data_IF_589941023698
#
_entry.id   IF_589941023698
#
_cell.length_a   1.000
_cell.length_b   1.000
_cell.length_c   1.000
_cell.angle_alpha   90.00
_cell.angle_beta   90.00
_cell.angle_gamma   90.00
#
_symmetry.space_group_name_H-M   'P 1'
#
loop_
_entity.id
_entity.type
_entity.pdbx_description
1 polymer ?
#
# COMPACT_ATOMS: atom_id res chain seq x y z
N UNK A 1 5.51 -11.89 -11.66
CA UNK A 1 5.17 -10.38 -11.17
C UNK A 1 6.34 -9.24 -11.92
N UNK A 2 5.12 -8.02 -12.09
CA UNK A 2 6.21 -6.98 -12.25
C UNK A 2 6.41 -6.24 -11.59
N UNK A 3 7.60 -5.49 -11.70
CA UNK A 3 8.26 -4.35 -10.35
C UNK A 3 8.47 -2.78 -10.90
N UNK A 4 8.31 -2.12 -9.79
CA UNK A 4 8.90 -0.82 -9.97
C UNK A 4 10.22 -0.37 -9.45
N UNK A 5 10.65 0.50 -9.82
CA UNK A 5 12.60 0.27 -9.62
C UNK A 5 12.20 2.02 -8.79
N UNK A 6 12.66 2.46 -7.71
CA UNK A 6 12.80 3.87 -7.11
C UNK A 6 13.96 3.57 -6.44
N UNK A 7 14.83 4.85 -6.68
CA UNK A 7 15.54 4.89 -5.70
C UNK A 7 16.89 3.80 -6.22
N UNK A 8 17.48 2.91 -4.96
CA UNK A 8 17.72 1.87 -4.96
C UNK A 8 17.05 0.66 -4.71
N UNK A 9 15.69 1.12 -4.81
CA UNK A 9 14.82 -0.07 -4.57
C UNK A 9 14.49 -1.15 -5.38
N UNK A 10 13.91 -2.14 -5.57
CA UNK A 10 13.16 -2.75 -6.73
C UNK A 10 11.69 -3.31 -5.39
N UNK A 11 10.53 -2.79 -5.69
CA UNK A 11 9.19 -3.34 -5.10
C UNK A 11 8.59 -3.99 -6.47
N UNK A 12 7.53 -5.68 -6.12
CA UNK A 12 6.61 -5.79 -6.68
C UNK A 12 5.70 -4.49 -6.78
N UNK A 13 5.21 -4.24 -8.48
CA UNK A 13 3.81 -4.21 -8.68
C UNK A 13 2.73 -4.09 -7.69
N UNK A 14 2.15 -5.55 -7.35
CA UNK A 14 0.99 -5.45 -6.00
C UNK A 14 2.08 -6.61 -5.26
N UNK A 15 1.65 -5.29 -3.93
CA UNK A 15 1.97 -5.83 -2.51
C UNK A 15 0.38 -6.51 -1.70
N UNK A 16 0.48 -6.98 -0.82
CA UNK A 16 -0.41 -7.66 0.11
C UNK A 16 -1.49 -6.49 0.81
N UNK A 17 -2.03 -5.66 0.97
CA UNK A 17 -2.60 -5.35 2.08
C UNK A 17 -3.02 -5.68 3.48
N UNK A 18 -3.21 -5.21 4.52
CA UNK A 18 -3.80 -6.17 5.76
C UNK A 18 -4.62 -5.57 6.38
N UNK A 19 -5.57 -4.25 5.51
CA UNK A 19 -6.85 -3.86 6.32
C UNK A 19 -7.92 -5.11 5.96
N UNK A 20 -8.24 -5.06 7.87
CA UNK A 20 -9.22 -5.92 8.20
C UNK A 20 -8.92 -7.50 9.06
N UNK A 21 -7.06 -7.67 8.68
CA UNK A 21 -6.72 -8.45 9.19
C UNK A 21 -6.82 -8.29 10.65
N UNK A 22 -7.07 -9.19 11.35
CA UNK A 22 -7.08 -9.76 12.98
C UNK A 22 -8.19 -8.66 13.01
N UNK A 23 -9.30 -8.21 12.43
CA UNK A 23 -10.28 -6.94 12.95
C UNK A 23 -10.56 -6.02 11.92
N UNK A 24 -11.09 -4.86 12.70
CA UNK A 24 -11.01 -3.50 11.74
C UNK A 24 -10.41 -2.34 12.58
N UNK A 25 -11.10 -1.50 13.55
CA UNK A 25 -10.04 -0.79 14.04
C UNK A 25 -9.89 -1.42 15.53
N UNK A 26 -10.19 -2.41 15.85
CA UNK A 26 -9.94 -2.95 17.63
C UNK A 26 -9.68 -4.64 16.53
N UNK A 27 -8.69 -5.82 17.70
CA UNK A 27 -8.83 -6.42 17.57
C UNK A 27 -10.07 -7.50 17.43
N UNK A 28 -10.22 -8.35 16.59
CA UNK A 28 -11.01 -9.31 16.58
C UNK A 28 -10.59 -11.23 16.50
N UNK A 29 -10.69 -11.81 17.41
CA UNK A 29 -9.30 -12.94 17.29
C UNK A 29 -10.73 -13.75 17.10
N UNK A 30 -11.43 -13.78 16.63
CA UNK A 30 -12.87 -14.80 15.78
C UNK A 30 -11.94 -15.12 14.07
N UNK A 31 -11.25 -13.56 14.20
CA UNK A 31 -11.36 -13.92 12.58
C UNK A 31 -9.48 -14.10 12.46
N UNK A 32 -9.42 -14.62 13.63
CA UNK A 32 -7.50 -15.07 13.60
C UNK A 32 -7.48 -16.03 12.63
N UNK A 33 -7.90 -17.32 12.21
CA UNK A 33 -8.34 -18.53 11.01
C UNK A 33 -7.91 -18.00 9.84
N UNK A 34 -8.69 -17.01 9.72
CA UNK A 34 -9.13 -16.77 8.28
C UNK A 34 -7.85 -16.08 7.62
N UNK A 35 -7.55 -14.94 8.85
CA UNK A 35 -6.20 -13.66 8.81
C UNK A 35 -4.90 -14.29 8.92
N UNK A 36 -5.19 -15.52 9.33
CA UNK A 36 -3.64 -16.14 9.27
C UNK A 36 -3.34 -17.45 8.21
N UNK A 37 -4.26 -17.84 7.84
CA UNK A 37 -4.84 -18.34 6.36
C UNK A 37 -4.46 -17.54 4.83
N UNK A 38 -5.27 -16.13 5.71
CA UNK A 38 -4.79 -15.56 3.70
C UNK A 38 -3.22 -14.97 4.06
N UNK A 39 -2.41 -15.16 5.17
CA UNK A 39 -1.12 -14.45 5.59
C UNK A 39 -0.41 -15.23 5.13
N UNK A 40 -0.71 -16.22 4.91
CA UNK A 40 0.16 -17.95 4.99
C UNK A 40 0.22 -17.62 3.61
N UNK A 41 -1.32 -18.03 3.09
CA UNK A 41 -1.66 -18.39 1.07
C UNK A 41 -0.43 -16.97 0.46
N UNK A 42 -0.86 -16.02 1.63
CA UNK A 42 0.13 -14.96 0.30
C UNK A 42 1.75 -15.21 0.56
N UNK A 43 1.97 -15.57 1.51
CA UNK A 43 3.49 -15.85 1.81
C UNK A 43 3.76 -16.87 0.55
N UNK A 44 2.92 -18.31 0.69
CA UNK A 44 3.30 -19.11 -0.45
C UNK A 44 3.19 -18.86 -1.60
N UNK A 45 2.16 -17.92 -2.39
CA UNK A 45 2.56 -17.87 -3.52
C UNK A 45 3.44 -16.33 -4.21
N UNK A 46 4.03 -15.76 -3.12
CA UNK A 46 5.30 -15.49 -3.45
C UNK A 46 5.42 -13.88 -3.48
N UNK A 47 3.96 -13.28 -2.50
CA UNK A 47 3.72 -12.01 -2.02
C UNK A 47 5.05 -11.58 -1.20
N UNK A 48 5.98 -10.56 -1.74
CA UNK A 48 6.91 -10.26 -0.69
C UNK A 48 7.05 -8.75 -0.04
N UNK A 49 5.78 -7.84 -0.70
CA UNK A 49 5.35 -6.47 0.03
C UNK A 49 4.21 -6.97 0.86
N UNK A 50 4.18 -6.51 2.16
CA UNK A 50 3.14 -6.59 2.85
C UNK A 50 2.91 -5.52 3.83
N UNK A 51 1.70 -4.87 3.58
CA UNK A 51 1.39 -3.52 3.83
C UNK A 51 0.75 -3.41 5.03
N UNK A 52 0.54 -2.74 6.57
CA UNK A 52 0.12 -3.16 7.77
C UNK A 52 -0.37 -1.57 8.53
N UNK A 53 -0.27 -1.42 9.59
CA UNK A 53 -0.74 -0.07 10.59
C UNK A 53 -0.48 -0.49 11.49
N UNK A 54 -0.21 0.29 12.58
CA UNK A 54 -0.53 0.61 14.35
C UNK A 54 -1.91 -0.03 14.52
N UNK A 55 -2.77 1.07 13.38
CA UNK A 55 -4.17 1.14 13.96
C UNK A 55 -5.37 0.28 12.88
N UNK A 56 -4.25 -0.89 12.59
CA UNK A 56 -5.27 -1.75 11.88
C UNK A 56 -5.05 -3.09 13.01
N UNK A 57 -6.67 -3.13 13.36
CA UNK A 57 -7.10 -3.96 14.14
C UNK A 57 -6.58 -3.46 16.30
N UNK A 58 -6.23 -2.46 16.02
CA UNK A 58 -5.07 -1.89 17.32
C UNK A 58 -3.71 -2.47 17.34
N UNK A 59 -2.69 -2.30 16.22
CA UNK A 59 -1.63 -3.46 15.85
C UNK A 59 -2.13 -4.83 16.67
N UNK A 60 -3.10 -5.60 16.04
CA UNK A 60 -3.39 -7.08 15.83
C UNK A 60 -3.39 -7.32 14.31
N UNK A 61 -3.21 -6.65 13.58
CA UNK A 61 -2.53 -6.76 12.33
C UNK A 61 -0.95 -7.00 12.20
N UNK A 62 -0.84 -6.33 12.51
CA UNK A 62 0.69 -6.05 12.72
C UNK A 62 1.73 -7.64 13.36
N UNK A 63 0.71 -8.16 14.71
CA UNK A 63 1.12 -9.02 15.36
C UNK A 63 0.80 -10.47 14.79
N UNK A 64 0.09 -10.77 13.54
CA UNK A 64 -0.51 -11.26 12.79
C UNK A 64 0.22 -11.72 11.51
N UNK A 65 0.84 -10.41 10.82
CA UNK A 65 2.06 -10.40 10.13
C UNK A 65 3.31 -11.12 10.50
N UNK A 66 3.84 -10.82 11.53
CA UNK A 66 4.92 -11.19 12.18
C UNK A 66 4.82 -12.47 12.63
N UNK A 67 3.45 -13.08 12.94
CA UNK A 67 3.01 -14.37 13.53
C UNK A 67 3.28 -15.19 11.97
N UNK A 68 3.14 -14.76 11.02
CA UNK A 68 2.83 -15.63 9.64
C UNK A 68 4.12 -15.69 8.94
N UNK A 69 4.76 -14.99 9.26
CA UNK A 69 6.44 -14.54 8.39
C UNK A 69 7.04 -15.64 9.56
N UNK A 70 7.36 -15.68 11.12
CA UNK A 70 7.83 -16.86 11.65
C UNK A 70 7.28 -17.95 11.28
N UNK A 71 5.60 -18.72 11.20
CA UNK A 71 5.38 -19.88 10.96
C UNK A 71 5.67 -20.38 9.64
N UNK A 72 5.81 -19.63 8.65
CA UNK A 72 6.19 -19.98 7.21
C UNK A 72 7.94 -20.33 7.00
N UNK A 73 8.73 -19.98 8.31
CA UNK A 73 10.03 -19.83 8.04
C UNK A 73 10.15 -18.53 7.48
N UNK A 74 9.91 -17.48 6.08
CA UNK A 74 10.01 -16.44 5.40
C UNK A 74 11.46 -15.92 6.12
N UNK A 75 12.31 -15.97 5.35
CA UNK A 75 13.35 -14.66 5.55
C UNK A 75 12.70 -13.67 4.94
N UNK A 76 13.29 -13.08 6.38
CA UNK A 76 13.04 -10.99 7.07
C UNK A 76 14.09 -10.42 5.71
N UNK A 77 14.96 -10.88 5.07
CA UNK A 77 15.48 -9.88 4.26
C UNK A 77 14.77 -10.02 2.80
N UNK A 78 13.90 -11.41 2.24
CA UNK A 78 13.15 -11.45 1.30
C UNK A 78 11.74 -10.31 1.27
N UNK A 79 11.97 -9.85 2.32
CA UNK A 79 10.20 -9.45 2.56
C UNK A 79 10.47 -7.92 2.35
N UNK A 80 9.79 -7.11 2.00
CA UNK A 80 9.16 -5.49 2.39
C UNK A 80 8.10 -4.91 3.15
N UNK A 81 8.33 -4.59 4.24
CA UNK A 81 7.32 -4.52 5.21
C UNK A 81 6.96 -2.78 5.37
N UNK A 82 5.43 -2.64 4.87
CA UNK A 82 5.48 -1.44 5.00
C UNK A 82 4.62 -1.42 6.35
N UNK A 83 4.61 0.13 7.23
CA UNK A 83 3.49 -0.38 8.36
C UNK A 83 3.77 1.64 8.63
N UNK A 84 2.78 1.66 9.70
CA UNK A 84 2.13 3.52 9.57
C UNK A 84 1.87 4.27 10.82
N UNK A 85 2.59 4.83 11.27
CA UNK A 85 2.00 5.59 12.63
C UNK A 85 0.75 6.81 12.19
N UNK A 86 0.27 6.46 13.08
CA UNK A 86 -1.19 6.74 13.40
C UNK A 86 -1.34 8.51 13.76
N UNK A 87 -2.38 9.47 12.90
CA UNK A 87 -2.35 10.69 13.24
C UNK A 87 -2.03 11.19 14.53
N UNK A 88 -3.05 9.94 15.36
CA UNK A 88 -2.66 10.60 16.83
C UNK A 88 -1.40 10.67 17.52
N UNK A 89 -0.48 9.81 16.88
CA UNK A 89 0.66 9.72 17.74
C UNK A 89 1.93 10.37 16.63
N UNK A 90 1.50 11.35 16.32
CA UNK A 90 2.53 12.36 15.11
C UNK A 90 3.40 13.78 15.86
N UNK A 91 3.55 13.70 17.42
CA UNK A 91 4.37 14.10 18.45
C UNK A 91 5.40 13.51 18.08
N UNK A 92 7.06 14.14 18.63
CA UNK A 92 7.82 13.49 17.97
C UNK A 92 8.26 12.24 18.93
N UNK A 93 7.85 12.39 20.95
CA UNK A 93 8.01 11.37 21.59
C UNK A 93 6.98 10.26 21.18
N UNK A 94 6.08 10.77 20.32
CA UNK A 94 5.11 9.47 19.80
C UNK A 94 5.47 8.92 18.77
N UNK A 95 5.87 9.38 18.18
CA UNK A 95 6.35 8.59 16.69
C UNK A 95 7.49 7.66 17.07
N UNK A 96 8.21 7.99 17.69
CA UNK A 96 9.37 7.09 18.48
C UNK A 96 8.78 5.81 18.78
N UNK A 97 8.27 6.11 20.49
CA UNK A 97 7.24 4.99 20.27
C UNK A 97 6.41 4.16 19.91
N UNK A 98 5.67 4.78 18.62
CA UNK A 98 5.13 3.99 17.69
C UNK A 98 5.63 2.99 17.49
N UNK A 99 6.63 3.30 16.67
CA UNK A 99 7.67 2.33 15.72
C UNK A 99 8.10 1.56 16.32
N UNK A 100 8.27 2.05 18.18
CA UNK A 100 8.97 0.23 18.81
C UNK A 100 7.96 -0.11 19.06
N UNK A 101 6.74 0.10 19.19
CA UNK A 101 5.46 -0.79 19.34
C UNK A 101 5.46 -1.56 18.18
N UNK A 102 5.51 -0.73 16.78
CA UNK A 102 5.13 -1.40 15.67
C UNK A 102 5.93 -2.73 15.25
N UNK A 103 7.65 -2.38 15.92
CA UNK A 103 8.81 -3.57 15.82
C UNK A 103 8.46 -4.49 17.03
N UNK A 104 8.15 -4.25 17.98
CA UNK A 104 7.39 -5.35 18.91
C UNK A 104 6.63 -6.21 18.29
N UNK A 105 5.33 -5.94 17.74
CA UNK A 105 3.99 -6.39 17.15
C UNK A 105 4.53 -7.52 16.30
N UNK A 106 5.46 -6.52 15.01
CA UNK A 106 5.75 -7.19 13.80
C UNK A 106 7.07 -8.59 14.64
N UNK A 107 7.34 -8.02 15.45
CA UNK A 107 8.53 -9.14 15.89
C UNK A 107 9.47 -9.13 14.65
N UNK A 108 10.45 -7.81 14.35
CA UNK A 108 11.31 -7.69 13.84
C UNK A 108 11.88 -6.40 13.62
N UNK A 109 13.12 -6.25 13.58
CA UNK A 109 14.45 -5.38 14.35
C UNK A 109 14.16 -4.15 13.09
N UNK A 110 13.64 -3.87 12.07
CA UNK A 110 13.76 -3.48 11.28
C UNK A 110 12.27 -3.30 10.41
N UNK A 111 12.14 -2.21 10.17
CA UNK A 111 10.78 -1.87 9.39
C UNK A 111 11.33 -1.17 7.79
N UNK A 112 10.71 -1.79 6.31
CA UNK A 112 11.59 -1.29 5.38
C UNK A 112 11.26 -0.11 4.96
N UNK A 113 9.73 0.20 5.37
CA UNK A 113 8.97 1.49 4.98
C UNK A 113 8.01 2.30 5.88
N UNK A 114 7.99 3.14 6.70
CA UNK A 114 7.42 3.51 7.40
C UNK A 114 6.63 5.40 6.96
N UNK A 115 5.41 5.06 7.69
CA UNK A 115 4.71 6.40 6.17
C UNK A 115 3.98 7.14 7.70
N UNK A 116 4.40 8.28 7.82
CA UNK A 116 2.48 8.96 8.09
C UNK A 116 1.04 8.36 8.03
N UNK A 117 0.53 7.77 8.53
CA UNK A 117 -0.68 7.26 7.72
C UNK A 117 -2.09 8.13 7.64
N UNK A 118 -2.05 8.80 8.08
CA UNK A 118 -2.75 10.38 7.90
C UNK A 118 -2.47 11.81 8.23
N UNK A 119 -2.49 12.92 7.45
CA UNK A 119 -1.99 14.20 7.84
C UNK A 119 -2.96 14.58 9.04
N UNK A 120 -3.13 15.19 10.38
CA UNK A 120 -3.02 15.60 11.24
C UNK A 120 -3.92 16.87 11.24
N UNK A 121 -4.53 17.74 10.97
CA UNK A 121 -4.91 19.51 11.45
C UNK A 121 -3.80 19.78 12.46
N UNK A 122 -2.93 20.86 12.64
CA UNK A 122 -2.39 21.39 13.60
C UNK A 122 -1.12 20.10 13.97
N UNK A 123 -0.35 19.47 13.22
CA UNK A 123 0.27 18.44 13.27
C UNK A 123 1.73 19.50 13.21
N UNK A 124 2.45 19.54 14.32
CA UNK A 124 3.95 19.84 13.66
C UNK A 124 4.44 19.14 12.64
N UNK A 125 4.47 19.29 11.39
CA UNK A 125 5.60 18.60 10.57
C UNK A 125 6.89 18.58 10.72
N UNK A 126 7.18 19.16 10.92
CA UNK A 126 8.99 19.61 11.12
C UNK A 126 9.23 18.78 12.12
N UNK A 127 8.48 18.71 13.18
CA UNK A 127 8.63 17.83 14.54
C UNK A 127 8.67 16.29 14.42
N UNK A 128 7.49 15.95 13.70
CA UNK A 128 6.96 15.12 13.13
C UNK A 128 8.80 14.08 12.18
N UNK A 129 8.93 14.93 11.53
CA UNK A 129 9.74 14.71 10.67
C UNK A 129 11.44 14.43 11.01
N UNK A 130 11.60 15.07 12.32
CA UNK A 130 12.77 15.09 13.05
C UNK A 130 12.67 13.67 13.70
N UNK A 131 11.78 13.26 14.37
CA UNK A 131 11.66 12.30 14.63
C UNK A 131 11.69 10.72 13.78
N UNK A 132 11.11 11.00 12.77
CA UNK A 132 11.02 10.10 11.31
C UNK A 132 12.67 10.02 10.90
N UNK A 133 13.20 11.21 11.12
CA UNK A 133 14.97 11.13 10.21
C UNK A 133 15.92 10.40 11.29
N UNK A 134 15.53 10.59 12.80
CA UNK A 134 15.93 9.51 14.09
C UNK A 134 15.83 8.31 13.54
N UNK A 135 14.53 7.83 13.42
CA UNK A 135 14.57 6.21 13.02
C UNK A 135 14.86 5.58 12.00
N UNK A 136 15.15 6.80 11.02
CA UNK A 136 15.72 6.24 9.82
C UNK A 136 17.65 6.37 10.46
N UNK A 137 18.23 7.23 10.74
CA UNK A 137 19.72 6.68 11.65
C UNK A 137 19.85 6.17 12.81
N UNK A 138 18.75 5.66 13.65
CA UNK A 138 19.28 4.38 14.34
C UNK A 138 18.56 3.35 13.85
N UNK A 139 18.62 3.00 12.60
CA UNK A 139 18.70 1.67 11.79
C UNK A 139 17.32 1.11 11.76
N UNK A 140 16.14 1.66 12.72
CA UNK A 140 15.43 1.07 12.97
C UNK A 140 13.82 1.35 11.56
N UNK A 141 14.38 2.25 11.11
CA UNK A 141 13.42 2.35 9.30
C UNK A 141 14.64 2.13 8.17
N UNK A 142 14.09 1.92 7.45
CA UNK A 142 15.26 1.94 6.02
C UNK A 142 14.65 3.03 5.27
N UNK A 143 13.09 3.08 4.87
CA UNK A 143 12.96 4.04 4.55
C UNK A 143 11.54 5.60 4.76
N UNK A 144 11.61 6.35 4.14
CA UNK A 144 10.26 6.87 5.01
C UNK A 144 9.50 6.99 3.50
N UNK A 145 7.95 7.57 4.31
CA UNK A 145 6.61 7.91 2.85
C UNK A 145 5.61 8.29 3.67
N UNK A 146 4.45 8.70 3.39
CA UNK A 146 3.53 9.49 3.85
C UNK A 146 2.21 8.73 2.90
N UNK A 147 1.38 9.12 3.85
CA UNK A 147 -0.09 8.83 3.72
C UNK A 147 -1.44 9.72 2.75
N UNK A 148 -1.80 9.92 2.05
CA UNK A 148 -3.18 11.22 2.25
C UNK A 148 -2.55 12.29 1.93
N UNK A 149 -1.54 12.93 1.73
CA UNK A 149 -0.89 13.70 1.82
C UNK A 149 -1.17 14.66 0.08
N UNK A 150 -2.07 15.96 0.39
CA UNK A 150 -2.14 16.32 -0.81
C UNK A 150 -0.87 17.01 -1.45
N UNK A 151 -0.50 17.91 -2.73
CA UNK A 151 0.86 18.75 -3.41
C UNK A 151 1.72 19.09 -1.74
N UNK A 152 0.89 20.15 -1.63
CA UNK A 152 1.50 21.02 -0.73
C UNK A 152 2.13 20.93 0.62
N UNK A 153 1.57 19.69 1.32
CA UNK A 153 2.34 18.93 2.42
C UNK A 153 3.00 17.71 1.54
N UNK A 154 3.00 17.10 0.91
CA UNK A 154 3.83 16.47 -0.07
C UNK A 154 5.46 17.06 0.10
N UNK A 155 5.16 18.42 -0.51
CA UNK A 155 6.61 19.02 -0.88
C UNK A 155 7.07 19.75 0.22
N UNK A 156 6.54 20.19 1.34
CA UNK A 156 6.84 20.39 3.18
C UNK A 156 7.76 19.21 3.97
N UNK A 157 7.05 17.68 3.44
CA UNK A 157 7.23 16.95 3.94
C UNK A 157 8.49 16.63 3.47
N UNK A 158 9.00 16.73 2.13
CA UNK A 158 10.48 16.48 1.53
C UNK A 158 11.43 17.58 1.83
N UNK A 159 11.02 18.82 2.28
CA UNK A 159 11.82 19.26 2.62
C UNK A 159 12.23 19.60 4.12
N UNK A 160 11.67 18.60 5.04
CA UNK A 160 11.68 18.11 6.44
C UNK A 160 12.49 16.87 6.43
N UNK A 161 12.16 16.20 5.38
CA UNK A 161 13.04 14.62 5.49
C UNK A 161 14.36 15.15 4.87
N UNK A 162 15.20 13.97 5.58
CA UNK A 162 16.72 13.86 5.06
C UNK A 162 16.95 12.58 4.06
N UNK A 163 16.12 12.04 4.52
CA UNK A 163 15.76 10.85 2.88
C UNK A 163 14.73 11.13 2.18
N UNK A 164 14.93 10.58 0.93
CA UNK A 164 13.66 10.90 0.04
C UNK A 164 12.63 10.09 0.20
N UNK A 165 11.26 11.04 0.45
CA UNK A 165 9.97 10.40 0.69
C UNK A 165 9.94 9.54 -0.89
N UNK A 166 9.88 8.06 -0.89
CA UNK A 166 9.85 7.00 -1.66
C UNK A 166 8.22 7.08 -2.05
N UNK A 167 7.11 6.95 -1.02
CA UNK A 167 5.90 7.01 -1.74
C UNK A 167 4.98 8.03 -0.96
N UNK A 168 4.00 8.28 -1.94
CA UNK A 168 2.43 9.00 -1.18
C UNK A 168 1.18 7.14 -1.18
N UNK A 169 0.78 6.82 -0.43
CA UNK A 169 0.06 6.26 -0.51
C UNK A 169 -1.47 6.81 -0.21
N UNK A 170 -1.75 6.92 -1.28
CA UNK A 170 -3.15 7.43 -1.44
C UNK A 170 -4.44 6.62 -2.01
N UNK A 171 -5.74 6.55 -2.22
CA UNK A 171 -6.92 6.20 -3.15
C UNK A 171 -7.08 6.10 -4.49
N UNK A 172 -6.63 4.98 -5.03
CA UNK A 172 -6.03 5.16 -6.61
C UNK A 172 -6.79 4.09 -7.31
N UNK A 173 -7.54 4.21 -8.10
CA UNK A 173 -8.58 3.01 -8.64
C UNK A 173 -9.21 3.83 -10.14
N UNK A 174 -9.61 2.68 -11.14
CA UNK A 174 -10.15 3.30 -12.10
C UNK A 174 -11.30 3.93 -12.14
N UNK A 175 -12.18 3.95 -11.06
CA UNK A 175 -13.71 4.76 -10.39
C UNK A 175 -12.98 5.88 -9.42
N UNK A 176 -11.55 6.49 -8.93
CA UNK A 176 -11.10 7.39 -8.39
C UNK A 176 -9.97 8.01 -8.82
N UNK A 177 -10.29 9.12 -9.70
CA UNK A 177 -8.78 9.82 -9.65
C UNK A 177 -8.85 11.37 -8.80
N UNK A 178 -9.47 11.33 -7.57
CA UNK A 178 -8.85 12.52 -6.95
C UNK A 178 -7.49 13.23 -6.69
N UNK A 179 -6.87 12.28 -6.89
CA UNK A 179 -5.22 12.61 -6.78
C UNK A 179 -4.57 12.54 -7.82
N UNK A 180 -5.01 12.14 -9.06
CA UNK A 180 -4.83 12.60 -10.86
C UNK A 180 -5.29 13.66 -11.12
N UNK A 181 -6.51 14.60 -10.78
CA UNK A 181 -7.13 15.77 -10.90
C UNK A 181 -6.45 16.47 -9.77
N UNK A 182 -6.10 16.32 -8.73
CA UNK A 182 -5.58 17.20 -8.07
C UNK A 182 -3.48 17.64 -8.20
N UNK A 183 -3.16 16.94 -9.49
CA UNK A 183 -2.13 17.07 -9.76
C UNK A 183 -1.29 15.80 -8.67
N UNK A 184 -1.39 15.34 -7.77
CA UNK A 184 -0.44 14.68 -6.99
C UNK A 184 0.01 13.50 -7.39
N UNK A 185 -0.31 12.56 -8.18
CA UNK A 185 -0.23 11.63 -8.98
C UNK A 185 1.00 11.82 -10.05
N UNK A 186 0.69 12.99 -10.99
CA UNK A 186 1.82 13.58 -11.94
C UNK A 186 2.97 14.11 -11.23
N UNK A 187 2.95 14.75 -10.24
CA UNK A 187 3.90 15.31 -9.40
C UNK A 187 4.63 14.01 -9.11
N UNK A 188 4.24 12.95 -8.54
CA UNK A 188 4.90 11.59 -8.02
C UNK A 188 5.77 11.18 -9.23
N UNK A 189 5.02 10.70 -10.38
CA UNK A 189 5.64 10.31 -11.41
C UNK A 189 6.55 10.99 -11.91
N UNK A 190 6.69 12.43 -11.71
CA UNK A 190 7.86 13.68 -12.26
C UNK A 190 9.30 13.77 -11.23
N UNK A 191 8.94 13.07 -9.69
CA UNK A 191 9.72 13.44 -8.96
C UNK A 191 10.11 12.50 -7.80
N UNK A 192 10.39 11.20 -8.63
CA UNK A 192 11.05 10.26 -8.28
C UNK A 192 9.89 9.66 -6.46
N UNK A 193 8.60 9.58 -6.52
CA UNK A 193 8.06 9.19 -5.48
C UNK A 193 6.97 8.20 -6.39
N UNK A 194 6.98 7.19 -5.85
CA UNK A 194 5.44 6.31 -5.60
C UNK A 194 4.64 6.56 -5.39
N UNK A 195 3.51 6.31 -6.47
CA UNK A 195 2.06 6.19 -5.72
C UNK A 195 1.72 4.85 -5.14
N UNK A 196 1.89 4.66 -3.74
CA UNK A 196 1.15 2.91 -3.50
C UNK A 196 -0.76 3.48 -3.07
N UNK A 197 -1.41 2.40 -4.77
CA UNK A 197 -2.90 2.64 -4.50
C UNK A 197 -3.38 2.20 -3.42
N UNK A 198 -3.93 2.61 -2.83
CA UNK A 198 -4.52 1.46 -1.63
C UNK A 198 -6.23 1.25 -2.11
N UNK A 199 -7.13 0.58 -1.23
CA UNK A 199 -8.51 0.08 -1.70
C UNK A 199 -8.72 0.20 -3.16
N UNK A 200 -7.90 -0.13 -3.68
CA UNK A 200 -7.85 -0.49 -5.58
C UNK A 200 -9.46 -1.03 -6.07
N UNK A 201 -9.87 -1.88 -5.40
CA UNK A 201 -10.91 -2.90 -5.68
C UNK A 201 -12.46 -2.58 -5.31
N UNK A 202 -12.58 -0.74 -4.65
CA UNK A 202 -13.37 -1.25 -3.36
C UNK A 202 -14.68 -1.19 -4.02
N UNK A 203 -14.88 -0.27 -5.43
CA UNK A 203 -16.54 -0.02 -5.62
C UNK A 203 -17.09 -0.93 -6.32
N UNK A 204 -18.16 -1.23 -6.20
CA UNK A 204 -19.44 -1.80 -6.90
C UNK A 204 -19.61 -1.85 -8.24
N UNK A 205 -19.43 -0.21 -9.07
CA UNK A 205 -19.89 -0.12 -10.32
C UNK A 205 -18.54 -1.08 -10.99
N UNK A 206 -17.35 -1.10 -10.68
CA UNK A 206 -16.44 -2.43 -11.64
C UNK A 206 -17.25 -3.72 -11.57
N UNK A 207 -17.69 -4.31 -10.83
CA UNK A 207 -18.57 -5.71 -11.54
C UNK A 207 -19.30 -5.67 -12.54
N UNK A 208 -20.10 -4.39 -12.93
CA UNK A 208 -21.20 -4.17 -13.79
C UNK A 208 -20.74 -3.36 -14.89
N UNK A 209 -19.66 -3.07 -15.05
CA UNK A 209 -18.94 -2.03 -16.01
C UNK A 209 -18.48 -3.17 -17.40
N UNK A 210 -19.58 -2.84 -18.57
CA UNK A 210 -19.35 -3.18 -19.50
C UNK A 210 -17.85 -3.37 -20.42
N UNK A 211 -17.10 -2.18 -20.55
CA UNK A 211 -16.23 -2.11 -20.99
C UNK A 211 -14.55 -3.15 -20.42
N UNK A 212 -14.88 -2.72 -18.89
CA UNK A 212 -14.25 -3.97 -17.99
C UNK A 212 -14.31 -5.64 -18.50
N UNK A 213 -15.71 -5.94 -18.12
CA UNK A 213 -16.37 -7.38 -18.32
C UNK A 213 -15.93 -7.78 -19.95
N UNK A 214 -15.72 -6.64 -20.77
CA UNK A 214 -15.64 -7.26 -22.22
C UNK A 214 -14.33 -7.63 -22.24
N UNK A 215 -13.35 -6.60 -21.39
CA UNK A 215 -11.16 -6.82 -21.65
C UNK A 215 -11.34 -7.99 -21.00
N UNK A 216 -11.79 -7.95 -20.06
CA UNK A 216 -11.87 -9.11 -18.96
C UNK A 216 -12.00 -10.69 -19.67
N UNK A 217 -12.81 -10.79 -20.40
CA UNK A 217 -13.27 -11.98 -21.15
C UNK A 217 -12.37 -12.13 -21.92
N UNK A 218 -11.71 -11.26 -23.08
CA UNK A 218 -10.64 -11.36 -23.92
C UNK A 218 -9.39 -11.95 -23.35
N UNK A 219 -8.88 -11.70 -21.74
CA UNK A 219 -7.83 -12.12 -21.22
C UNK A 219 -8.29 -13.14 -20.13
N UNK A 220 -9.32 -13.85 -20.58
CA UNK A 220 -9.68 -15.14 -19.63
C UNK A 220 -9.64 -14.84 -18.46
N UNK A 221 -10.11 -13.68 -17.60
CA UNK A 221 -9.51 -12.85 -16.58
C UNK A 221 -11.19 -12.57 -15.89
N UNK A 222 -10.52 -12.35 -14.62
CA UNK A 222 -11.99 -11.44 -13.62
C UNK A 222 -11.92 -9.69 -14.11
N UNK A 223 -12.86 -9.27 -13.89
CA UNK A 223 -12.60 -7.58 -14.28
C UNK A 223 -12.35 -6.93 -13.41
N UNK A 224 -11.99 -7.42 -11.86
CA UNK A 224 -11.19 -7.43 -10.73
C UNK A 224 -9.42 -7.45 -11.20
N UNK A 225 -9.34 -8.20 -11.58
CA UNK A 225 -7.87 -8.70 -12.53
C UNK A 225 -7.63 -7.63 -13.67
N UNK A 226 -8.47 -7.20 -14.46
CA UNK A 226 -7.99 -6.37 -15.19
C UNK A 226 -7.61 -4.98 -14.22
N UNK A 227 -9.15 -4.66 -13.44
CA UNK A 227 -8.64 -3.09 -12.98
C UNK A 227 -7.46 -3.51 -12.25
N UNK A 228 -6.51 -4.26 -11.71
CA UNK A 228 -5.31 -4.20 -11.12
C UNK A 228 -4.69 -4.18 -11.99
N UNK A 229 -4.47 -4.87 -13.37
CA UNK A 229 -3.93 -4.82 -13.87
C UNK A 229 -3.34 -3.45 -14.65
N UNK A 230 -4.56 -2.95 -15.02
CA UNK A 230 -4.69 -1.23 -15.19
C UNK A 230 -3.27 -0.42 -14.30
N UNK A 231 -4.10 -0.70 -13.15
CA UNK A 231 -2.81 0.11 -11.99
C UNK A 231 -1.18 -0.23 -12.06
N UNK A 232 -1.10 -1.87 -12.45
CA UNK A 232 0.23 -1.93 -12.65
C UNK A 232 0.85 -1.53 -13.96
N UNK A 233 0.26 -1.45 -14.96
CA UNK A 233 0.81 -0.36 -15.94
C UNK A 233 0.95 1.25 -16.01
N UNK A 234 0.22 1.87 -14.93
CA UNK A 234 0.93 2.72 -14.52
C UNK A 234 2.16 3.27 -13.82
N UNK A 235 2.86 4.43 -14.47
CA UNK A 235 4.19 4.34 -13.97
C UNK A 235 4.39 4.90 -12.67
N UNK A 236 5.02 4.16 -12.32
CA UNK A 236 5.40 4.82 -10.81
C UNK A 236 4.31 4.57 -9.11
N UNK A 237 3.55 3.65 -9.98
CA UNK A 237 2.60 3.13 -9.04
C UNK A 237 2.72 1.93 -9.02
N UNK A 238 2.41 1.26 -7.79
CA UNK A 238 2.48 -0.06 -6.78
C UNK A 238 0.79 -0.26 -6.16
N UNK A 239 0.43 -1.07 -5.83
CA UNK A 239 -0.92 -1.38 -5.56
C UNK A 239 -1.24 -2.88 -4.21
N UNK A 240 -1.83 -2.35 -3.51
CA UNK A 240 -2.01 -3.35 -2.07
C UNK A 240 -3.09 -4.01 -1.87
N UNK A 241 -4.34 -4.68 -2.68
CA UNK A 241 -5.30 -5.37 -2.65
C UNK A 241 -5.23 -6.38 -1.61
N UNK A 242 -6.38 -6.62 -0.87
CA UNK A 242 -6.55 -7.25 0.66
C UNK A 242 -6.97 -7.99 -0.17
N UNK A 243 -7.52 -9.70 0.37
CA UNK A 243 -8.45 -10.60 0.44
C UNK A 243 -8.24 -11.63 1.41
N UNK A 244 -9.02 -12.02 2.12
CA UNK A 244 -9.31 -13.24 3.09
C UNK A 244 -9.30 -14.65 2.26
N UNK A 245 -10.14 -14.57 1.09
CA UNK A 245 -9.99 -15.75 0.05
C UNK A 245 -8.86 -16.28 -0.67
N UNK A 246 -8.36 -17.36 -0.82
CA UNK A 246 -7.33 -17.49 -1.37
C UNK A 246 -6.96 -17.89 -2.63
N UNK A 247 -7.57 -17.84 -3.71
CA UNK A 247 -7.87 -17.37 -4.82
C UNK A 247 -8.42 -16.23 -5.34
N UNK A 248 -8.68 -15.58 -4.68
CA UNK A 248 -9.09 -14.21 -5.13
C UNK A 248 -7.03 -13.74 -4.87
N UNK A 249 -6.23 -14.02 -3.90
CA UNK A 249 -5.11 -13.41 -3.34
C UNK A 249 -4.11 -14.27 -4.58
N UNK A 250 -4.25 -15.10 -4.91
CA UNK A 250 -3.85 -15.51 -6.16
C UNK A 250 -4.02 -14.91 -7.60
N UNK A 251 -5.38 -14.57 -7.81
CA UNK A 251 -5.96 -13.69 -8.73
C UNK A 251 -5.35 -12.65 -9.16
N UNK A 252 -5.34 -11.52 -7.67
CA UNK A 252 -4.40 -10.51 -7.35
C UNK A 252 -2.91 -10.38 -7.55
N UNK A 253 -2.52 -11.47 -7.20
CA UNK A 253 -1.00 -11.64 -7.78
C UNK A 253 -0.51 -11.77 -8.95
N UNK A 254 -1.63 -12.65 -9.67
CA UNK A 254 -1.52 -13.26 -11.10
C UNK A 254 -1.94 -11.77 -12.35
N UNK A 255 -2.31 -10.83 -11.98
CA UNK A 255 -3.22 -9.49 -11.88
C UNK A 255 -2.14 -8.82 -12.88
N UNK A 256 -0.54 -8.91 -11.90
CA UNK A 256 1.18 -8.39 -12.66
C UNK A 256 1.51 -8.69 -14.00
N UNK A 257 0.72 -9.70 -14.55
CA UNK A 257 1.20 -10.33 -15.38
C UNK A 257 0.30 -10.39 -16.80
N UNK A 258 -1.08 -9.97 -16.55
CA UNK A 258 -1.80 -9.73 -17.53
C UNK A 258 -1.40 -8.52 -18.46
N UNK A 259 -0.93 -8.91 -19.60
CA UNK A 259 -0.44 -7.87 -20.76
C UNK A 259 -1.95 -6.69 -21.33
N UNK A 260 -2.21 -5.65 -20.86
CA UNK A 260 -3.16 -4.72 -20.91
C UNK A 260 -2.50 -4.37 -22.48
N UNK A 261 -3.46 -4.00 -23.48
CA UNK A 261 -2.94 -3.19 -24.96
C UNK A 261 -3.10 -1.80 -24.55
N UNK A 262 -2.53 -0.95 -25.28
CA UNK A 262 -2.66 0.70 -25.52
C UNK A 262 -4.08 1.01 -25.81
N UNK A 263 -4.97 0.32 -26.34
CA UNK A 263 -6.07 0.62 -26.77
C UNK A 263 -7.06 0.09 -25.55
N UNK A 264 -6.97 -0.86 -24.84
CA UNK A 264 -7.52 -1.74 -23.63
C UNK A 264 -7.30 -0.79 -22.58
N UNK A 265 -6.54 0.16 -22.48
CA UNK A 265 -5.33 1.30 -21.50
C UNK A 265 -6.15 2.07 -21.44
N UNK A 266 -6.65 2.87 -22.84
CA UNK A 266 -7.27 4.12 -23.53
C UNK A 266 -9.06 3.84 -22.99
N UNK A 267 -9.23 2.37 -23.25
CA UNK A 267 -10.91 2.62 -23.17
C UNK A 267 -11.32 2.56 -21.90
N UNK A 268 -10.69 2.16 -21.23
CA UNK A 268 -10.97 2.07 -19.72
C UNK A 268 -10.64 3.46 -19.14
N UNK A 269 -9.59 4.34 -19.76
CA UNK A 269 -9.33 6.10 -18.61
C UNK A 269 -10.33 6.40 -19.37
N UNK A 270 -11.18 6.35 -20.43
CA UNK A 270 -11.88 7.18 -21.53
C UNK A 270 -13.42 6.52 -20.86
N UNK A 271 -13.83 5.74 -20.21
CA UNK A 271 -15.32 5.01 -19.25
C UNK A 271 -14.97 5.60 -17.90
N UNK A 272 -13.82 6.02 -17.69
CA UNK A 272 -14.09 6.81 -16.27
C UNK A 272 -13.26 8.00 -16.33
N UNK A 273 -13.30 8.84 -17.15
CA UNK A 273 -12.79 10.33 -17.04
C UNK A 273 -13.96 10.95 -17.04
N UNK A 274 -15.30 10.22 -18.19
CA UNK A 274 -16.47 10.53 -18.65
C UNK A 274 -17.41 10.85 -17.36
N UNK A 275 -17.33 9.79 -16.13
CA UNK A 275 -18.37 10.08 -15.09
C UNK A 275 -17.82 10.95 -14.19
N UNK A 276 -16.98 11.93 -14.18
CA UNK A 276 -16.46 13.12 -13.57
C UNK A 276 -16.90 14.10 -14.03
N UNK A 277 -17.79 14.43 -15.06
CA UNK A 277 -18.70 15.63 -15.13
C UNK A 277 -20.26 14.79 -14.32
#
# INVERSE_FOLDING_TARGET
MKYENINNLTLPKIGFGTWTIGGESSADPTTDPASMSALRSALKIGYTHFDTAEYYAGGHAEELVGRAVRETNTKRENLFITTKVSPEHLDYDDVLKSCDKSLRRLNMEYIDLYLIHWPRVGMKLEETFRALNKLVRDGKVKNLGVSNFNLKLLKQAQSFSETPIITNQIPYSLPNHTYVESGVVKYCQKNDVLVTAYSPLKFRSMRVNKTLGEIAKAHSATPFQIALAWLVMQPRVVTIPMSLNPLHIEQNFDSAEIPLSVDEIFRLDNEWNKNSE
#
